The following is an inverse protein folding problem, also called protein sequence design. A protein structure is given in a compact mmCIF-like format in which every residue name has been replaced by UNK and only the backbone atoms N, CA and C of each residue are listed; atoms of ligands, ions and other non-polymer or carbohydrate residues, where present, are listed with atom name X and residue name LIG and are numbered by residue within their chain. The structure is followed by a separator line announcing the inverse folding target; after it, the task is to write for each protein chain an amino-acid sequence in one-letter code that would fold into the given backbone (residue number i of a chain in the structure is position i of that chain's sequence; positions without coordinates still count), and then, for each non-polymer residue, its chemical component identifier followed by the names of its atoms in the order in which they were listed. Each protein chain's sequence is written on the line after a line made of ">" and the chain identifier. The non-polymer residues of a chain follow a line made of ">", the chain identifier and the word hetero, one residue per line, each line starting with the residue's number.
data_IF_075809879504
#
_entry.id   IF_075809879504
#
_cell.length_a   1.000
_cell.length_b   1.000
_cell.length_c   1.000
_cell.angle_alpha   90.00
_cell.angle_beta   90.00
_cell.angle_gamma   90.00
#
_symmetry.space_group_name_H-M   'P 1'
#
loop_
_entity.id
_entity.type
_entity.pdbx_description
1 polymer ?
#
# COMPACT_ATOMS: atom_id res chain seq x y z
N UNK A 1 7.47 -12.98 -19.73
CA UNK A 1 6.62 -13.82 -18.56
C UNK A 1 5.52 -14.40 -18.91
N UNK A 2 5.52 -16.10 -18.83
CA UNK A 2 3.96 -16.49 -19.52
C UNK A 2 3.16 -16.84 -18.43
N UNK A 3 3.47 -17.12 -17.20
CA UNK A 3 2.68 -17.54 -15.92
C UNK A 3 3.14 -16.73 -15.07
N UNK A 4 2.28 -16.43 -14.91
CA UNK A 4 2.39 -14.93 -13.02
C UNK A 4 1.01 -15.49 -12.35
N UNK A 5 1.30 -16.02 -10.96
CA UNK A 5 0.87 -16.58 -9.88
C UNK A 5 0.85 -15.50 -9.02
N UNK A 6 -0.92 -14.94 -8.56
CA UNK A 6 -0.91 -14.63 -7.37
C UNK A 6 -1.82 -14.93 -6.06
N UNK A 7 -1.84 -14.35 -4.89
CA UNK A 7 -2.54 -15.21 -3.98
C UNK A 7 -4.50 -14.16 -4.76
N UNK A 8 -5.20 -14.84 -4.71
CA UNK A 8 -6.97 -14.16 -5.08
C UNK A 8 -7.05 -13.18 -3.97
N UNK A 9 -6.36 -12.70 -2.83
CA UNK A 9 -7.12 -11.39 -1.70
C UNK A 9 -5.36 -10.63 -1.91
N UNK A 10 -6.06 -9.41 -1.73
CA UNK A 10 -4.88 -8.38 -1.86
C UNK A 10 -4.25 -8.29 -0.69
N UNK A 11 -3.71 -8.62 0.71
CA UNK A 11 -3.00 -8.27 1.62
C UNK A 11 -2.11 -9.42 1.23
N UNK A 12 -2.41 -10.68 1.13
CA UNK A 12 -1.61 -12.12 0.78
C UNK A 12 -0.75 -11.33 -0.37
N UNK A 13 -1.17 -11.32 -0.94
CA UNK A 13 -0.61 -11.20 -2.71
C UNK A 13 0.53 -9.69 -2.37
N UNK A 14 0.15 -8.68 -2.01
CA UNK A 14 1.19 -7.64 -1.68
C UNK A 14 2.24 -8.06 -0.43
N UNK A 15 1.92 -8.69 0.39
CA UNK A 15 3.09 -9.26 1.16
C UNK A 15 3.89 -10.27 0.80
N UNK A 16 3.33 -11.17 -0.25
CA UNK A 16 4.17 -12.09 -1.31
C UNK A 16 5.62 -11.47 -1.76
N UNK A 17 4.81 -9.80 -2.64
CA UNK A 17 5.30 -9.40 -4.09
C UNK A 17 6.33 -8.72 -3.10
N UNK A 18 5.64 -8.33 -1.80
CA UNK A 18 7.04 -6.75 -1.18
C UNK A 18 8.19 -7.63 -0.55
N UNK A 19 7.81 -9.05 -0.25
CA UNK A 19 8.79 -9.53 0.90
C UNK A 19 9.36 -10.82 -0.08
N UNK A 20 8.84 -11.27 -1.49
CA UNK A 20 9.13 -12.35 -2.05
C UNK A 20 8.99 -13.62 -1.20
N UNK A 21 7.96 -14.13 0.17
CA UNK A 21 8.17 -14.97 0.61
C UNK A 21 6.71 -15.94 0.02
N UNK A 22 6.13 -16.71 1.13
CA UNK A 22 4.83 -17.53 0.82
C UNK A 22 4.29 -16.63 2.20
N UNK A 23 3.26 -16.53 1.93
CA UNK A 23 2.39 -15.82 2.48
C UNK A 23 2.25 -15.93 4.07
N UNK A 24 1.84 -17.41 4.11
CA UNK A 24 1.93 -18.05 5.46
C UNK A 24 3.06 -18.06 6.33
N UNK A 25 4.93 -18.17 5.98
CA UNK A 25 5.79 -17.55 6.35
C UNK A 25 5.99 -16.47 6.76
N UNK A 26 5.21 -15.23 5.90
CA UNK A 26 5.05 -13.70 6.58
C UNK A 26 4.14 -13.70 7.33
N UNK A 27 3.29 -14.95 7.89
CA UNK A 27 2.05 -14.55 8.75
C UNK A 27 0.84 -13.55 7.90
N UNK A 28 0.42 -13.65 6.68
CA UNK A 28 -0.53 -13.17 5.89
C UNK A 28 -0.95 -13.97 5.12
N UNK A 29 -1.75 -15.20 5.38
CA UNK A 29 -2.53 -15.63 5.12
C UNK A 29 -3.47 -15.26 4.38
N UNK A 30 -4.17 -14.33 4.77
CA UNK A 30 -5.71 -13.74 4.50
C UNK A 30 -5.44 -12.30 4.66
N UNK A 31 -6.47 -11.16 4.43
CA UNK A 31 -6.33 -9.88 4.93
C UNK A 31 -5.20 -9.51 6.07
N UNK A 32 -4.91 -8.16 6.39
CA UNK A 32 -4.57 -7.83 7.18
C UNK A 32 -4.95 -7.65 8.66
N UNK A 33 -4.71 -7.81 9.65
CA UNK A 33 -5.18 -8.25 10.86
C UNK A 33 -6.54 -7.23 10.87
N UNK A 34 -7.31 -7.18 11.40
CA UNK A 34 -8.31 -6.62 12.43
C UNK A 34 -8.84 -6.51 13.64
N UNK A 35 -9.27 -5.68 14.16
CA UNK A 35 -9.50 -5.41 15.67
C UNK A 35 -9.98 -6.66 16.22
N UNK A 36 -10.80 -7.39 15.27
CA UNK A 36 -11.84 -8.85 15.55
C UNK A 36 -11.10 -9.88 15.81
N UNK A 37 -10.17 -10.10 14.78
CA UNK A 37 -8.82 -10.83 14.79
C UNK A 37 -7.77 -10.58 16.37
N UNK A 38 -7.54 -9.88 16.74
CA UNK A 38 -7.05 -9.45 17.92
C UNK A 38 -7.38 -9.87 18.65
N UNK A 39 -8.97 -9.77 18.91
CA UNK A 39 -9.71 -10.18 20.33
C UNK A 39 -9.79 -11.54 20.46
N UNK A 40 -10.01 -12.41 19.11
CA UNK A 40 -10.49 -13.70 19.25
C UNK A 40 -9.13 -14.40 19.42
N UNK A 41 -7.87 -13.34 18.88
CA UNK A 41 -6.66 -14.51 19.30
C UNK A 41 -6.39 -14.99 20.49
N UNK A 42 -5.82 -15.87 21.25
CA UNK A 42 -5.98 -16.01 22.51
C UNK A 42 -4.23 -15.45 23.16
N UNK A 43 -4.54 -14.90 24.43
CA UNK A 43 -3.47 -14.45 24.85
C UNK A 43 -1.98 -15.15 24.50
N UNK A 44 -1.12 -14.70 23.97
CA UNK A 44 0.65 -15.75 24.00
C UNK A 44 0.10 -16.11 22.37
N UNK A 45 -0.51 -15.80 21.66
CA UNK A 45 -1.01 -17.00 20.57
C UNK A 45 -0.67 -15.70 19.27
N UNK A 46 0.12 -15.84 18.20
CA UNK A 46 0.49 -15.03 17.19
C UNK A 46 -1.13 -14.45 16.17
N UNK A 47 -1.13 -13.21 16.02
CA UNK A 47 -2.44 -12.97 15.62
C UNK A 47 -1.83 -12.73 14.44
N UNK A 48 -2.88 -13.56 13.45
CA UNK A 48 -3.07 -13.53 11.94
C UNK A 48 -3.29 -12.16 11.23
N UNK A 49 -2.53 -12.06 10.29
CA UNK A 49 -2.81 -11.00 9.47
C UNK A 49 -1.86 -9.93 9.81
N UNK A 50 -0.54 -10.23 10.86
CA UNK A 50 0.57 -9.11 11.41
C UNK A 50 1.90 -9.85 11.10
N UNK A 51 2.80 -9.03 10.00
CA UNK A 51 4.04 -9.61 9.49
C UNK A 51 4.60 -9.15 10.59
N UNK A 52 5.58 -10.65 10.72
CA UNK A 52 6.63 -10.59 11.67
C UNK A 52 7.77 -9.60 11.75
N UNK A 53 8.34 -9.23 12.57
CA UNK A 53 9.58 -8.25 12.61
C UNK A 53 10.76 -8.77 12.13
N UNK A 54 10.88 -9.60 11.26
CA UNK A 54 11.98 -9.95 10.21
C UNK A 54 11.37 -10.74 9.01
N UNK A 55 10.15 -10.07 8.62
CA UNK A 55 9.52 -9.98 7.52
C UNK A 55 10.36 -8.96 6.54
N UNK A 56 11.38 -8.59 6.08
CA UNK A 56 12.19 -7.71 5.31
C UNK A 56 11.47 -7.20 4.02
N UNK A 57 11.48 -6.76 3.75
CA UNK A 57 10.90 -5.94 2.32
C UNK A 57 11.84 -5.92 1.58
N UNK A 58 11.15 -6.03 -0.02
CA UNK A 58 12.15 -5.62 -1.10
C UNK A 58 12.57 -4.22 -1.17
N UNK A 59 11.46 -3.11 -0.71
CA UNK A 59 12.11 -1.89 -0.54
C UNK A 59 12.94 -1.38 0.51
N UNK A 60 13.21 -2.12 1.65
CA UNK A 60 14.15 -2.45 2.88
C UNK A 60 15.57 -2.66 2.03
N UNK A 61 15.84 -3.98 1.10
CA UNK A 61 16.97 -4.60 0.46
C UNK A 61 17.34 -3.26 -0.88
N UNK A 62 16.46 -2.89 -1.20
CA UNK A 62 16.69 -1.92 -2.08
C UNK A 62 17.31 0.06 -1.42
N UNK A 63 16.65 -0.21 -0.31
CA UNK A 63 17.22 1.43 0.31
C UNK A 63 18.58 0.47 0.60
N UNK A 64 18.85 -0.55 1.25
CA UNK A 64 20.41 -0.82 1.89
C UNK A 64 21.04 -0.78 1.00
N UNK A 65 21.22 -0.61 -0.35
CA UNK A 65 22.03 -0.78 -1.68
C UNK A 65 22.04 0.73 -2.44
N UNK A 66 21.31 1.58 -1.43
CA UNK A 66 21.17 3.32 -2.02
C UNK A 66 19.95 3.52 -2.86
N UNK A 67 18.82 2.90 -3.31
CA UNK A 67 18.18 3.36 -3.89
C UNK A 67 16.92 3.99 -3.03
N UNK A 68 16.39 5.04 -3.73
CA UNK A 68 15.39 6.07 -3.62
C UNK A 68 14.11 5.09 -3.53
N UNK A 69 12.98 5.02 -2.82
CA UNK A 69 12.30 4.10 -2.25
C UNK A 69 11.17 4.85 -2.50
N UNK A 70 9.84 4.34 -3.08
CA UNK A 70 8.43 5.12 -3.18
C UNK A 70 7.29 4.33 -3.03
N UNK A 71 6.40 4.30 -1.81
CA UNK A 71 5.40 3.54 -2.32
C UNK A 71 3.75 4.39 -2.81
N UNK A 72 3.10 4.28 -3.92
CA UNK A 72 2.06 5.59 -4.08
C UNK A 72 0.99 4.47 -4.13
N UNK A 73 -0.32 4.83 -3.47
CA UNK A 73 -1.54 4.43 -3.76
C UNK A 73 -1.91 3.06 -2.36
N UNK A 74 -2.23 2.30 -2.57
CA UNK A 74 -3.23 1.03 -2.04
C UNK A 74 -1.66 0.77 -0.75
N UNK A 75 -1.90 0.51 0.43
CA UNK A 75 -0.97 -0.26 0.98
C UNK A 75 -1.53 -1.49 1.64
N UNK A 76 -2.53 -1.81 2.39
CA UNK A 76 -3.04 -2.86 3.49
C UNK A 76 -2.72 -4.24 3.66
N UNK A 77 -1.41 -3.45 4.16
CA UNK A 77 -0.43 -4.43 4.82
C UNK A 77 -0.53 -4.41 6.54
N UNK A 78 -0.58 -3.37 7.43
CA UNK A 78 -0.60 -2.86 8.39
C UNK A 78 -2.08 -3.49 9.18
N UNK A 79 -2.15 -3.70 10.31
CA UNK A 79 -2.67 -4.01 11.16
C UNK A 79 -3.91 -2.95 12.12
N UNK A 80 -5.10 -3.46 11.76
CA UNK A 80 -5.66 -2.13 11.90
C UNK A 80 -6.38 -0.91 13.25
N UNK A 81 -5.43 -1.57 14.46
CA UNK A 81 -4.69 -0.99 15.34
C UNK A 81 -4.20 0.05 15.80
N UNK A 82 -3.14 -0.34 14.22
CA UNK A 82 -1.75 0.91 13.60
C UNK A 82 -2.81 2.44 13.70
N UNK A 83 -2.32 3.51 14.32
CA UNK A 83 -2.67 4.37 13.80
C UNK A 83 -2.24 5.52 13.09
N UNK A 84 -0.88 5.32 13.13
CA UNK A 84 0.38 5.94 12.54
C UNK A 84 1.07 6.76 13.74
N UNK A 85 0.55 6.95 14.62
CA UNK A 85 1.31 7.91 16.03
C UNK A 85 2.94 6.85 16.46
N UNK A 86 3.58 7.62 16.97
CA UNK A 86 5.01 7.23 17.30
C UNK A 86 4.91 5.60 17.92
N UNK A 87 5.82 4.97 17.62
CA UNK A 87 5.55 3.16 18.11
C UNK A 87 4.62 2.42 18.34
N UNK A 88 3.49 3.30 17.05
CA UNK A 88 2.31 2.23 16.48
C UNK A 88 1.87 2.78 15.51
N UNK A 89 3.03 2.52 14.34
CA UNK A 89 3.24 2.59 13.07
C UNK A 89 4.45 1.18 12.45
N UNK A 90 4.04 0.57 13.05
CA UNK A 90 5.22 -0.53 12.73
C UNK A 90 5.37 -1.14 11.21
N UNK A 91 3.75 -1.42 10.96
CA UNK A 91 3.92 -1.93 9.68
C UNK A 91 3.52 -1.01 8.34
N UNK A 92 3.81 0.62 8.80
CA UNK A 92 3.16 1.46 7.74
C UNK A 92 4.16 1.32 6.80
N UNK A 93 4.79 2.15 5.49
CA UNK A 93 5.65 1.83 3.98
C UNK A 93 6.63 2.63 4.88
N UNK A 94 6.54 3.74 5.77
CA UNK A 94 8.12 3.85 6.31
C UNK A 94 8.91 3.39 6.82
N UNK A 95 8.08 2.28 7.46
CA UNK A 95 8.93 1.53 8.57
C UNK A 95 9.12 0.30 7.62
N UNK A 96 8.57 -0.10 7.17
CA UNK A 96 8.47 -0.98 5.85
C UNK A 96 9.40 -0.75 4.54
N UNK A 97 10.38 0.22 4.87
CA UNK A 97 11.47 0.06 3.73
C UNK A 97 11.82 1.49 2.89
N UNK A 98 10.35 2.08 2.63
CA UNK A 98 9.68 3.16 1.97
C UNK A 98 10.19 4.67 2.63
N UNK A 99 10.64 5.42 1.54
CA UNK A 99 11.40 6.98 1.49
C UNK A 99 9.96 8.20 1.86
N UNK A 100 9.88 7.57 0.89
CA UNK A 100 7.97 8.50 0.38
C UNK A 100 6.86 7.45 0.42
N UNK A 101 5.58 7.85 1.18
CA UNK A 101 4.59 6.81 0.50
C UNK A 101 3.28 8.50 0.68
N UNK A 102 2.67 8.04 -0.63
CA UNK A 102 1.50 8.93 -0.84
C UNK A 102 0.55 8.05 -1.13
N UNK A 103 -1.01 7.85 -0.47
CA UNK A 103 -2.12 7.05 -1.06
C UNK A 103 -3.29 6.27 0.12
N UNK A 104 -3.67 5.15 0.48
CA UNK A 104 -4.67 5.25 1.12
C UNK A 104 -4.17 3.76 1.97
N UNK A 105 -4.44 3.75 3.10
CA UNK A 105 -4.18 2.20 3.65
C UNK A 105 -5.06 1.16 4.03
N UNK A 106 -6.54 1.99 3.79
CA UNK A 106 -7.67 1.03 3.81
C UNK A 106 -7.98 -0.44 2.36
N UNK A 107 -8.22 -1.15 2.95
CA UNK A 107 -8.31 -2.51 1.70
C UNK A 107 -9.17 -1.90 0.08
N UNK A 108 -9.78 -0.34 0.07
CA UNK A 108 -10.19 0.08 -0.82
C UNK A 108 -10.44 1.54 -0.73
N UNK A 109 -10.84 2.30 -1.28
CA UNK A 109 -10.84 3.71 -1.26
C UNK A 109 -11.62 4.19 -2.45
N UNK A 110 -12.80 5.58 -1.82
CA UNK A 110 -13.35 6.34 -2.51
C UNK A 110 -12.60 6.87 -3.65
N UNK A 111 -12.80 6.76 -5.14
CA UNK A 111 -11.78 7.22 -6.31
C UNK A 111 -11.66 8.71 -6.27
N UNK A 112 -12.85 9.73 -5.89
CA UNK A 112 -12.73 10.79 -5.67
C UNK A 112 -13.03 11.75 -4.45
N UNK A 113 -13.03 11.05 -3.58
CA UNK A 113 -12.72 11.67 -1.62
C UNK A 113 -11.98 10.12 -0.83
N UNK A 114 -10.48 9.62 -1.44
CA UNK A 114 -10.53 9.16 -0.57
C UNK A 114 -9.70 9.33 0.81
N UNK A 115 -9.50 8.49 2.06
CA UNK A 115 -9.13 9.27 2.87
C UNK A 115 -7.48 9.08 3.12
N UNK A 116 -6.65 10.50 2.76
CA UNK A 116 -5.29 9.97 1.96
C UNK A 116 -4.51 10.15 3.45
N UNK A 117 -3.14 9.69 2.99
CA UNK A 117 -2.17 9.80 3.99
C UNK A 117 -0.55 10.12 2.82
N UNK A 118 0.38 10.97 3.74
CA UNK A 118 1.36 11.20 2.93
C UNK A 118 2.30 10.83 4.52
N UNK A 119 3.47 10.73 4.12
CA UNK A 119 4.18 9.30 5.07
C UNK A 119 3.20 8.90 5.98
N UNK A 120 3.22 9.21 7.15
CA UNK A 120 2.49 8.25 8.41
C UNK A 120 1.62 9.32 8.72
N UNK A 121 1.02 10.51 7.92
CA UNK A 121 0.12 11.28 8.53
C UNK A 121 -0.84 11.52 7.72
N UNK A 122 -2.33 11.28 8.35
CA UNK A 122 -3.68 11.66 7.35
C UNK A 122 -3.29 13.01 7.03
N UNK A 123 -3.53 13.12 5.60
CA UNK A 123 -3.98 14.44 5.16
C UNK A 123 -5.36 14.65 4.56
N UNK A 124 -6.38 13.88 4.85
CA UNK A 124 -7.96 13.93 4.76
C UNK A 124 -8.00 13.72 3.66
N UNK A 125 -9.50 14.41 3.02
CA UNK A 125 -10.15 13.91 1.67
C UNK A 125 -9.54 15.04 0.87
N UNK A 126 -9.39 14.83 -0.55
CA UNK A 126 -9.02 16.29 -1.65
C UNK A 126 -10.37 17.37 -1.61
N UNK A 127 -9.98 18.40 -1.56
CA UNK A 127 -11.02 19.59 -1.76
C UNK A 127 -11.25 19.69 -3.26
N UNK A 128 -10.63 19.21 -4.45
CA UNK A 128 -10.66 19.75 -5.90
C UNK A 128 -11.74 18.71 -6.23
N UNK A 129 -12.64 19.59 -6.86
CA UNK A 129 -13.97 19.20 -7.38
C UNK A 129 -13.32 18.22 -8.42
N UNK A 130 -12.36 18.02 -9.55
CA UNK A 130 -11.53 17.44 -10.42
C UNK A 130 -10.77 16.39 -10.12
N UNK A 131 -10.64 16.33 -8.61
CA UNK A 131 -9.79 14.96 -8.02
C UNK A 131 -10.12 13.48 -8.48
N UNK A 132 -8.93 12.98 -8.91
CA UNK A 132 -9.49 11.48 -9.02
C UNK A 132 -8.18 10.63 -8.33
N UNK A 133 -8.08 9.64 -7.92
CA UNK A 133 -7.36 9.21 -7.30
C UNK A 133 -5.88 8.47 -8.33
N UNK A 134 -6.19 7.91 -9.34
CA UNK A 134 -5.18 7.21 -10.13
C UNK A 134 -4.92 8.34 -10.81
N UNK A 135 -5.43 9.36 -11.25
CA UNK A 135 -4.12 10.34 -11.93
C UNK A 135 -3.36 10.96 -10.67
N UNK A 136 -3.87 11.08 -9.43
CA UNK A 136 -3.21 11.98 -8.46
C UNK A 136 -1.81 10.68 -7.52
N UNK A 137 -1.86 9.66 -8.03
CA UNK A 137 -1.08 9.22 -7.75
C UNK A 137 0.28 9.01 -9.20
N UNK A 138 -0.26 8.91 -10.09
CA UNK A 138 0.40 9.13 -10.94
C UNK A 138 1.34 10.62 -10.87
N UNK A 139 0.91 11.73 -10.55
CA UNK A 139 1.55 13.25 -10.58
C UNK A 139 2.36 12.73 -9.41
N UNK A 140 2.19 12.89 -8.53
CA UNK A 140 2.67 11.77 -7.06
C UNK A 140 4.14 11.54 -7.38
N UNK A 141 3.66 10.58 -8.15
CA UNK A 141 4.79 9.48 -8.27
C UNK A 141 6.20 9.85 -9.49
N UNK A 142 5.53 10.80 -10.28
CA UNK A 142 6.39 11.50 -11.19
C UNK A 142 7.04 12.92 -10.51
N UNK A 143 6.28 13.56 -9.42
CA UNK A 143 6.58 14.22 -8.77
C UNK A 143 8.24 13.72 -7.52
N UNK A 144 7.73 12.66 -7.62
CA UNK A 144 8.93 11.65 -6.25
C UNK A 144 10.21 11.21 -7.30
N UNK A 145 9.75 10.89 -8.44
CA UNK A 145 11.12 10.51 -9.44
C UNK A 145 11.84 11.87 -9.76
N UNK A 146 11.01 12.73 -10.20
CA UNK A 146 11.48 13.90 -10.45
C UNK A 146 12.97 14.58 -9.15
N UNK A 147 12.58 14.56 -8.22
CA UNK A 147 13.29 15.10 -7.00
C UNK A 147 14.64 13.73 -7.02
N UNK A 148 14.19 12.73 -7.40
CA UNK A 148 15.70 11.80 -7.41
C UNK A 148 16.84 12.52 -8.06
N UNK A 149 18.06 12.89 -7.72
CA UNK A 149 19.08 12.87 -8.43
C UNK A 149 19.83 11.79 -9.78
N UNK A 150 20.08 12.66 -11.39
CA UNK A 150 19.33 12.03 -11.89
C UNK A 150 20.76 10.81 -11.87
N UNK A 151 21.65 10.42 -11.29
CA UNK A 151 22.25 9.33 -11.30
C UNK A 151 21.77 8.24 -9.98
N UNK A 152 20.84 8.83 -9.31
CA UNK A 152 20.36 7.84 -8.46
C UNK A 152 19.05 6.64 -8.72
N UNK A 153 19.14 5.10 -8.65
CA UNK A 153 18.46 4.44 -8.50
C UNK A 153 17.22 5.03 -8.19
N UNK A 154 15.81 4.14 -8.64
CA UNK A 154 14.74 4.61 -7.62
C UNK A 154 13.99 3.11 -7.51
N UNK A 155 13.09 2.65 -6.81
CA UNK A 155 12.04 1.57 -6.36
C UNK A 155 10.78 2.86 -6.46
N UNK A 156 9.32 1.95 -7.05
CA UNK A 156 8.37 2.55 -7.04
C UNK A 156 7.03 1.44 -7.04
N UNK A 157 6.99 1.39 -6.15
CA UNK A 157 5.25 0.39 -5.86
C UNK A 157 4.17 1.56 -5.80
N UNK A 158 4.03 1.57 -7.35
CA UNK A 158 2.84 2.41 -7.66
C UNK A 158 1.71 0.59 -7.68
N UNK A 159 0.52 1.13 -6.69
CA UNK A 159 -0.39 0.38 -6.90
C UNK A 159 -1.88 1.11 -6.72
N UNK A 160 -2.41 1.02 -7.78
CA UNK A 160 -3.76 1.46 -7.94
C UNK A 160 -4.99 1.08 -6.79
N UNK A 161 -5.66 1.68 -6.39
CA UNK A 161 -6.93 1.04 -6.18
C UNK A 161 -7.88 1.32 -6.98
N UNK A 162 -8.06 1.30 -8.17
CA UNK A 162 -8.72 0.73 -9.59
C UNK A 162 -7.99 -0.78 -9.37
N UNK A 163 -8.73 -1.56 -9.81
CA UNK A 163 -10.28 -1.47 -10.04
C UNK A 163 -11.20 -2.34 -8.94
N UNK A 164 -10.65 -1.83 -8.01
CA UNK A 164 -11.30 -2.25 -6.82
C UNK A 164 -12.44 -1.47 -6.48
N UNK A 165 -13.70 -2.31 -6.14
CA UNK A 165 -15.24 -1.19 -5.83
C UNK A 165 -14.77 -0.40 -4.60
N UNK A 166 -15.18 1.15 -4.93
CA UNK A 166 -16.37 1.29 -5.53
C UNK A 166 -15.70 1.55 -7.31
N UNK A 167 -16.51 1.22 -7.93
CA UNK A 167 -16.88 1.20 -9.21
C UNK A 167 -16.65 2.73 -10.07
N UNK A 168 -15.64 3.51 -9.31
CA UNK A 168 -15.70 4.61 -10.29
C UNK A 168 -14.88 5.39 -11.02
N UNK A 169 -15.27 5.76 -12.28
CA UNK A 169 -13.79 5.89 -12.97
C UNK A 169 -14.97 7.29 -13.74
N UNK A 170 -13.83 8.29 -14.37
CA UNK A 170 -14.60 9.34 -14.85
C UNK A 170 -15.20 8.82 -16.26
N UNK A 171 -16.42 10.02 -16.54
CA UNK A 171 -17.38 9.74 -17.65
C UNK A 171 -16.52 9.70 -19.28
N UNK A 172 -15.78 10.32 -19.23
CA UNK A 172 -15.02 10.48 -20.45
C UNK A 172 -14.53 9.00 -20.87
N UNK A 173 -13.99 8.09 -19.80
CA UNK A 173 -13.85 6.55 -19.84
C UNK A 173 -14.94 5.93 -20.08
N UNK A 174 -15.91 5.72 -19.24
CA UNK A 174 -17.02 5.23 -19.19
C UNK A 174 -17.69 5.48 -20.16
N UNK A 175 -18.05 6.16 -20.97
CA UNK A 175 -18.69 6.58 -21.99
C UNK A 175 -17.72 5.92 -23.48
N UNK A 176 -16.92 5.08 -23.37
CA UNK A 176 -15.92 4.52 -24.45
C UNK A 176 -16.92 3.38 -24.56
N UNK A 177 -17.47 2.83 -23.36
CA UNK A 177 -17.84 1.16 -23.12
C UNK A 177 -19.13 1.20 -23.29
N UNK A 178 -19.84 2.34 -23.18
CA UNK A 178 -21.52 2.61 -23.06
C UNK A 178 -21.76 2.21 -24.65
N UNK A 179 -22.46 0.82 -25.00
CA UNK A 179 -22.93 0.00 -25.83
C UNK A 179 -24.07 0.51 -25.95
#
# INVERSE_FOLDING_TARGET
>A
YTGVDSKAICSPSRASLLTGRNTHTVNMPDLAAEEITRKQTAPGDVVQGVMPEGARTLAEGLRDVGYATFAMGKWHLEPEWEDGTEGNNAHFPLQMGFDRFYGFRAGWADQYRPDLYRQNAPIGQPQDPDYHLSAALVDESISAIDNVAQADPYFLYLAFGATHAPLQVPREYADRYAG
#
